data_IF_238380057072
#
_entry.id   IF_238380057072
#
_cell.length_a   1.000
_cell.length_b   1.000
_cell.length_c   1.000
_cell.angle_alpha   90.00
_cell.angle_beta   90.00
_cell.angle_gamma   90.00
#
_symmetry.space_group_name_H-M   'P 1'
#
loop_
_entity.id
_entity.type
_entity.pdbx_description
1 polymer ?
#
# COMPACT_ATOMS: atom_id res chain seq x y z
N UNK A 1 25.61 -30.56 6.73
CA UNK A 1 24.09 -30.36 7.45
C UNK A 1 24.12 -29.88 8.29
N UNK A 2 24.81 -29.79 9.60
CA UNK A 2 24.79 -28.89 10.41
C UNK A 2 25.00 -27.25 10.11
N UNK A 3 25.58 -26.28 9.18
CA UNK A 3 26.07 -25.26 8.81
C UNK A 3 24.19 -24.74 8.26
N UNK A 4 23.69 -25.41 7.23
CA UNK A 4 22.78 -24.79 6.64
C UNK A 4 21.42 -24.96 7.75
N UNK A 5 21.34 -25.79 9.23
CA UNK A 5 20.51 -25.84 9.75
C UNK A 5 20.56 -24.74 10.86
N UNK A 6 22.12 -24.26 10.88
CA UNK A 6 22.67 -23.24 11.62
C UNK A 6 21.97 -21.94 11.01
N UNK A 7 22.68 -21.73 9.53
CA UNK A 7 22.06 -20.67 9.11
C UNK A 7 20.66 -20.22 8.92
N UNK A 8 20.06 -21.28 8.53
CA UNK A 8 18.54 -21.58 8.63
C UNK A 8 17.78 -20.83 9.74
N UNK A 9 18.23 -20.94 10.92
CA UNK A 9 17.70 -21.26 12.19
C UNK A 9 17.80 -19.30 12.71
N UNK A 10 19.16 -18.72 12.07
CA UNK A 10 19.78 -17.73 11.99
C UNK A 10 18.59 -16.72 11.66
N UNK A 11 18.13 -16.94 10.12
CA UNK A 11 17.64 -16.27 9.55
C UNK A 11 15.89 -16.32 9.97
N UNK A 12 15.49 -17.25 10.29
CA UNK A 12 14.44 -17.14 11.04
C UNK A 12 14.65 -16.82 12.42
N UNK A 13 15.54 -16.14 13.14
CA UNK A 13 15.30 -15.55 14.41
C UNK A 13 15.12 -14.12 13.96
N UNK A 14 15.93 -13.46 12.90
CA UNK A 14 16.16 -12.70 11.93
C UNK A 14 15.02 -11.69 11.68
N UNK A 15 14.25 -13.13 10.92
CA UNK A 15 13.22 -12.50 10.40
C UNK A 15 11.93 -12.26 11.37
N UNK A 16 11.89 -13.00 12.51
CA UNK A 16 10.47 -12.84 13.70
C UNK A 16 11.21 -11.73 13.85
N UNK A 17 12.30 -11.16 14.61
CA UNK A 17 12.60 -9.80 14.86
C UNK A 17 12.46 -9.19 14.23
N UNK A 18 12.27 -8.86 12.94
CA UNK A 18 12.16 -7.76 11.83
C UNK A 18 10.92 -7.86 11.59
N UNK A 19 9.99 -8.55 11.71
CA UNK A 19 8.47 -8.39 11.53
C UNK A 19 7.98 -7.89 13.24
N UNK A 20 8.40 -8.36 14.11
CA UNK A 20 8.13 -7.73 15.33
C UNK A 20 8.37 -5.89 15.37
N UNK A 21 9.53 -5.59 15.02
CA UNK A 21 9.65 -4.12 14.46
C UNK A 21 9.01 -3.76 13.85
N UNK A 22 8.69 -4.29 12.58
CA UNK A 22 7.32 -3.49 11.46
C UNK A 22 6.35 -3.24 12.16
N UNK A 23 5.94 -4.39 13.03
CA UNK A 23 4.88 -4.43 13.95
C UNK A 23 4.53 -3.42 14.48
N UNK A 24 5.60 -2.58 15.47
CA UNK A 24 5.72 -2.07 16.43
C UNK A 24 5.26 -0.62 15.72
N UNK A 25 6.41 -0.64 14.80
CA UNK A 25 6.44 0.94 14.01
C UNK A 25 4.93 1.16 12.91
N UNK A 26 4.45 0.17 12.49
CA UNK A 26 3.35 0.01 11.66
C UNK A 26 2.08 1.16 12.87
N UNK A 27 2.04 -0.08 14.45
CA UNK A 27 1.44 0.63 15.19
C UNK A 27 1.18 2.18 15.52
N UNK A 28 2.58 2.40 16.00
CA UNK A 28 2.89 3.98 16.03
C UNK A 28 2.74 4.50 14.85
N UNK A 29 2.68 4.55 13.44
CA UNK A 29 2.62 5.22 12.34
C UNK A 29 1.05 5.27 12.56
N UNK A 30 0.65 3.92 12.77
CA UNK A 30 -1.21 4.32 12.68
C UNK A 30 -1.36 5.41 13.92
N UNK A 31 -1.34 5.51 14.67
CA UNK A 31 -1.20 6.28 16.29
C UNK A 31 -0.98 7.86 15.79
N UNK A 32 0.44 8.09 15.18
CA UNK A 32 0.67 9.46 14.60
C UNK A 32 -0.26 9.72 13.38
N UNK A 33 -0.68 8.86 12.43
CA UNK A 33 -1.54 9.17 11.58
C UNK A 33 -3.46 9.77 11.76
N UNK A 34 -3.40 9.12 13.50
CA UNK A 34 -4.95 9.82 13.73
C UNK A 34 -4.69 10.84 14.91
N UNK A 35 -3.61 10.99 15.44
CA UNK A 35 -2.72 12.20 16.33
C UNK A 35 -2.79 13.45 15.00
N UNK A 36 -2.69 13.32 14.19
CA UNK A 36 -2.76 14.06 12.72
C UNK A 36 -3.97 14.57 12.10
N UNK A 37 -4.86 13.75 11.83
CA UNK A 37 -6.30 13.16 11.37
C UNK A 37 -6.75 13.97 12.52
N UNK A 38 -6.73 14.08 13.90
CA UNK A 38 -7.24 14.62 14.72
C UNK A 38 -6.89 16.32 14.67
N UNK A 39 -5.55 17.11 14.80
CA UNK A 39 -5.00 18.21 14.57
C UNK A 39 -5.74 18.62 13.54
N UNK A 40 -5.84 18.13 12.31
CA UNK A 40 -6.30 18.52 11.36
C UNK A 40 -7.77 19.05 11.59
N UNK A 41 -8.78 17.88 12.29
CA UNK A 41 -9.78 18.05 12.49
C UNK A 41 -10.10 19.85 13.27
N UNK A 42 -9.16 20.19 14.44
CA UNK A 42 -9.37 20.85 15.18
C UNK A 42 -8.93 22.19 14.24
N UNK A 43 -8.54 22.36 13.47
CA UNK A 43 -8.10 23.49 12.47
C UNK A 43 -9.12 23.77 11.34
N UNK A 44 -10.44 22.77 11.44
CA UNK A 44 -11.24 22.82 10.19
C UNK A 44 -12.70 23.06 10.69
N UNK A 45 -12.70 23.84 11.48
CA UNK A 45 -14.71 24.53 12.47
C UNK A 45 -14.74 25.52 11.46
N UNK A 46 -14.46 25.60 10.40
CA UNK A 46 -15.54 26.36 9.46
C UNK A 46 -15.99 25.54 8.36
N UNK A 47 -17.13 25.58 8.21
CA UNK A 47 -18.05 24.54 7.83
C UNK A 47 -17.89 24.55 6.62
N UNK A 48 -17.91 25.82 6.07
CA UNK A 48 -17.11 25.69 4.26
C UNK A 48 -16.38 24.94 4.15
N UNK A 49 -15.47 25.08 4.93
CA UNK A 49 -13.58 24.26 4.32
C UNK A 49 -14.32 22.65 5.27
N UNK A 50 -14.78 22.27 5.77
CA UNK A 50 -15.07 20.83 5.71
C UNK A 50 -16.07 20.17 5.00
N UNK A 51 -17.14 21.02 4.19
CA UNK A 51 -17.63 20.82 3.27
C UNK A 51 -16.98 20.53 1.75
N UNK A 52 -16.01 21.54 1.82
CA UNK A 52 -14.94 21.15 0.75
C UNK A 52 -14.20 19.75 0.61
N UNK A 53 -13.34 19.93 1.48
CA UNK A 53 -12.90 18.62 2.27
C UNK A 53 -13.54 17.63 1.81
N UNK A 54 -15.31 17.12 2.13
CA UNK A 54 -15.66 16.26 1.95
C UNK A 54 -16.12 15.90 0.90
N UNK A 55 -16.31 16.69 -0.10
CA UNK A 55 -16.19 17.22 -1.80
C UNK A 55 -15.20 16.29 -2.18
N UNK A 56 -14.04 16.94 -1.99
CA UNK A 56 -12.76 16.71 -2.30
C UNK A 56 -11.99 15.49 -2.16
N UNK A 57 -12.91 14.29 -1.12
CA UNK A 57 -12.37 13.32 -0.49
C UNK A 57 -13.31 12.54 -1.24
N UNK A 58 -14.51 12.94 -1.72
CA UNK A 58 -15.35 12.19 -2.59
C UNK A 58 -14.88 12.16 -4.08
N UNK A 59 -14.45 13.12 -3.94
CA UNK A 59 -13.80 12.61 -5.85
C UNK A 59 -12.67 12.34 -6.16
N UNK A 60 -11.84 12.16 -5.02
CA UNK A 60 -10.45 11.48 -4.83
C UNK A 60 -11.07 9.86 -5.07
N UNK A 61 -11.90 9.89 -4.30
CA UNK A 61 -11.95 8.51 -3.80
C UNK A 61 -12.39 8.25 -4.68
N UNK A 62 -13.65 8.84 -5.69
CA UNK A 62 -14.10 8.20 -7.08
C UNK A 62 -12.93 8.30 -8.52
N UNK A 63 -12.02 9.01 -8.38
CA UNK A 63 -10.73 9.14 -9.19
C UNK A 63 -9.55 7.77 -8.78
N UNK A 64 -9.82 7.15 -7.77
CA UNK A 64 -9.21 6.14 -7.41
C UNK A 64 -10.13 4.80 -7.40
N UNK A 65 -11.42 4.81 -7.56
CA UNK A 65 -11.78 3.97 -7.90
C UNK A 65 -11.81 3.24 -9.15
N UNK A 66 -12.15 3.92 -10.30
CA UNK A 66 -11.78 4.41 -11.64
C UNK A 66 -10.25 3.80 -12.13
N UNK A 67 -9.30 4.34 -11.55
CA UNK A 67 -7.99 4.17 -11.69
C UNK A 67 -8.02 2.88 -11.59
N UNK A 68 -8.46 1.83 -10.05
CA UNK A 68 -8.49 0.53 -10.26
C UNK A 68 -8.83 -0.60 -10.73
N UNK A 69 -10.24 -0.12 -11.78
CA UNK A 69 -10.95 -0.84 -12.63
C UNK A 69 -10.16 -0.85 -13.79
N UNK A 70 -9.47 0.41 -14.04
CA UNK A 70 -8.47 0.47 -15.42
C UNK A 70 -7.31 -0.14 -15.26
N UNK A 71 -6.84 -0.40 -14.58
CA UNK A 71 -5.33 -0.95 -13.79
C UNK A 71 -6.10 -2.41 -13.83
N UNK A 72 -6.61 -2.83 -13.28
CA UNK A 72 -7.65 -4.41 -13.43
C UNK A 72 -8.11 -4.91 -14.55
N UNK A 73 -8.16 -3.75 -15.64
CA UNK A 73 -8.66 -4.43 -17.06
C UNK A 73 -7.59 -4.21 -17.42
N UNK A 74 -6.11 -3.23 -17.72
CA UNK A 74 -5.20 -3.60 -18.52
C UNK A 74 -3.85 -4.54 -17.64
N UNK A 75 -4.27 -4.82 -16.26
CA UNK A 75 -3.10 -6.00 -15.84
C UNK A 75 -3.88 -7.38 -16.41
N UNK A 76 -5.36 -7.80 -16.58
CA UNK A 76 -5.77 -8.50 -17.11
C UNK A 76 -5.59 -8.53 -18.69
N UNK A 77 -5.43 -7.58 -19.55
CA UNK A 77 -5.41 -7.79 -20.75
C UNK A 77 -3.67 -8.01 -21.14
N UNK A 78 -3.08 -8.04 -20.47
CA UNK A 78 -1.39 -7.89 -20.67
C UNK A 78 -1.46 -9.17 -19.99
N UNK A 79 -1.38 -9.61 -18.65
CA UNK A 79 -1.45 -10.95 -18.34
C UNK A 79 -1.81 -11.64 -19.46
N UNK A 80 -3.61 -11.87 -19.95
CA UNK A 80 -4.04 -12.63 -20.70
C UNK A 80 -3.43 -12.83 -21.70
N UNK A 81 -2.91 -11.89 -22.36
CA UNK A 81 -2.64 -11.86 -24.00
C UNK A 81 -1.44 -12.96 -24.75
N UNK A 82 -0.70 -13.67 -23.39
CA UNK A 82 0.41 -14.44 -23.73
C UNK A 82 2.34 -13.91 -23.71
N UNK A 83 1.99 -12.84 -23.63
CA UNK A 83 3.30 -11.46 -23.68
C UNK A 83 3.84 -11.77 -22.46
N UNK A 84 5.19 -11.96 -22.85
CA UNK A 84 6.41 -12.29 -21.41
C UNK A 84 6.66 -11.13 -20.81
N UNK A 85 5.44 -10.74 -19.85
CA UNK A 85 5.60 -9.48 -19.15
C UNK A 85 6.30 -9.52 -18.23
N UNK A 86 6.95 -10.56 -17.78
CA UNK A 86 7.95 -10.63 -16.41
C UNK A 86 8.85 -10.46 -16.33
N UNK A 87 9.74 -10.54 -17.73
CA UNK A 87 10.59 -9.89 -17.92
C UNK A 87 10.93 -8.49 -18.82
N UNK A 88 10.15 -8.06 -19.09
CA UNK A 88 9.96 -6.25 -19.27
C UNK A 88 9.13 -5.52 -18.36
N UNK A 89 10.08 -4.61 -17.75
CA UNK A 89 10.12 -3.90 -16.63
C UNK A 89 8.78 -2.87 -16.62
N UNK A 90 8.86 -2.50 -18.10
CA UNK A 90 6.94 -1.86 -18.17
C UNK A 90 5.69 -2.58 -18.11
N UNK A 91 6.23 -3.68 -18.73
CA UNK A 91 4.77 -4.56 -18.83
C UNK A 91 4.14 -5.47 -17.24
N UNK A 92 5.99 -5.63 -16.36
CA UNK A 92 5.24 -5.97 -15.04
C UNK A 92 5.37 -4.78 -14.30
N UNK A 93 5.38 -3.76 -14.54
CA UNK A 93 4.83 -2.81 -13.39
C UNK A 93 3.71 -2.64 -14.28
N UNK A 94 2.76 -2.95 -14.99
CA UNK A 94 1.61 -2.87 -15.41
C UNK A 94 0.96 -4.11 -14.71
N UNK A 95 1.32 -4.90 -15.10
CA UNK A 95 0.88 -5.98 -13.93
C UNK A 95 0.96 -6.36 -12.86
N UNK A 96 2.02 -6.14 -12.10
CA UNK A 96 2.39 -6.02 -10.30
C UNK A 96 2.30 -4.61 -10.39
N UNK A 97 1.22 -4.41 -9.20
CA UNK A 97 1.43 -2.93 -8.51
C UNK A 97 1.36 -3.04 -7.46
N UNK A 98 2.88 -2.68 -6.89
CA UNK A 98 3.31 -2.59 -5.37
C UNK A 98 2.52 -1.62 -4.58
N UNK A 99 0.98 -0.98 -5.10
CA UNK A 99 0.39 -0.52 -3.82
C UNK A 99 -0.88 -1.31 -3.44
N UNK A 100 -0.84 -2.63 -3.67
CA UNK A 100 -2.10 -3.67 -3.55
C UNK A 100 -2.19 -4.14 -2.30
N UNK A 101 -0.88 -3.85 -1.74
CA UNK A 101 -0.99 -4.30 -0.21
C UNK A 101 -1.51 -2.93 1.15
N UNK A 102 -3.13 -3.08 1.04
CA UNK A 102 -3.70 -2.34 1.65
C UNK A 102 -4.13 -3.15 3.08
#
# INVERSE_FOLDING_TARGET
MTKLRDDLTDVQVQSIRVCRQNMELTSELFALAEQAKQKKAVRVDDPRVQQEIEKLTKEVKTSRQRWRVMKGVASGVVAGSGVDWAKDEDLRNIVLDPEDED
#
